data_IF_071178772880
#
_entry.id   IF_071178772880
#
_cell.length_a   1.000
_cell.length_b   1.000
_cell.length_c   1.000
_cell.angle_alpha   90.00
_cell.angle_beta   90.00
_cell.angle_gamma   90.00
#
_symmetry.space_group_name_H-M   'P 1'
#
loop_
_entity.id
_entity.type
_entity.pdbx_description
1 polymer ?
#
# COMPACT_ATOMS: atom_id res chain seq x y z
N UNK A 1 -11.00 8.95 11.04
CA UNK A 1 -10.04 9.86 10.25
C UNK A 1 -8.75 8.47 10.02
N UNK A 2 -8.50 8.68 8.25
CA UNK A 2 -7.59 8.00 8.08
C UNK A 2 -5.84 8.74 8.65
N UNK A 3 -5.06 7.47 8.46
CA UNK A 3 -3.62 7.46 8.53
C UNK A 3 -2.99 7.77 7.04
N UNK A 4 -2.73 8.44 6.76
CA UNK A 4 -2.20 9.16 5.44
C UNK A 4 -0.74 7.86 5.56
N UNK A 5 -0.59 7.49 4.16
CA UNK A 5 0.07 6.75 3.80
C UNK A 5 1.17 7.05 2.82
N UNK A 6 2.83 7.33 2.96
CA UNK A 6 3.97 7.78 2.10
C UNK A 6 3.82 6.85 0.54
N UNK A 7 3.28 7.22 -0.50
CA UNK A 7 3.25 6.64 -1.96
C UNK A 7 4.75 6.24 -2.35
N UNK A 8 5.95 7.21 -1.76
CA UNK A 8 7.52 6.81 -2.03
C UNK A 8 7.91 5.66 -1.62
N UNK A 9 7.66 5.83 -0.04
CA UNK A 9 7.89 4.61 1.07
C UNK A 9 7.29 3.71 1.82
N UNK A 10 5.72 3.71 1.20
CA UNK A 10 4.64 3.04 1.87
C UNK A 10 4.84 3.18 3.76
N UNK A 11 5.34 4.33 4.09
CA UNK A 11 5.29 4.32 5.98
C UNK A 11 4.33 5.40 5.93
N UNK A 12 3.17 5.01 7.13
CA UNK A 12 2.31 5.87 7.36
C UNK A 12 2.47 7.24 8.35
N UNK A 13 2.05 8.05 7.66
CA UNK A 13 2.78 9.63 8.21
C UNK A 13 1.38 9.50 9.35
N UNK A 14 2.07 9.70 10.97
CA UNK A 14 1.16 10.04 12.08
C UNK A 14 -0.07 10.84 12.18
N UNK A 15 -0.32 11.57 11.62
CA UNK A 15 -1.38 12.60 11.26
C UNK A 15 -1.47 13.15 9.91
N UNK A 16 -2.50 13.20 9.68
CA UNK A 16 -3.13 13.96 8.13
C UNK A 16 -2.91 15.70 8.70
N UNK A 17 -1.86 16.04 8.64
CA UNK A 17 -1.81 17.46 8.58
C UNK A 17 -0.75 18.00 7.89
N UNK A 18 -0.89 19.16 7.21
CA UNK A 18 0.20 19.71 5.90
C UNK A 18 1.73 19.61 6.87
N UNK A 19 1.95 20.09 7.72
CA UNK A 19 3.29 20.15 8.04
C UNK A 19 3.91 18.92 8.31
N UNK A 20 3.26 17.79 8.87
CA UNK A 20 3.47 16.12 8.69
C UNK A 20 3.93 15.54 7.85
N UNK A 21 3.21 15.90 6.84
CA UNK A 21 3.70 15.24 5.43
C UNK A 21 4.76 16.15 4.68
N UNK A 22 4.87 17.68 4.78
CA UNK A 22 5.87 18.12 4.32
C UNK A 22 7.03 17.63 4.63
N UNK A 23 7.20 17.86 5.94
CA UNK A 23 8.49 17.33 7.21
C UNK A 23 8.90 16.05 6.54
N UNK A 24 7.96 14.99 6.37
CA UNK A 24 8.58 13.71 6.27
C UNK A 24 8.86 13.42 4.66
N UNK A 25 8.01 14.30 3.82
CA UNK A 25 8.87 14.63 2.17
C UNK A 25 10.16 15.06 2.32
N UNK A 26 10.24 16.52 2.85
CA UNK A 26 11.56 17.45 2.95
C UNK A 26 12.51 16.19 3.52
N UNK A 27 12.39 15.79 4.77
CA UNK A 27 13.62 15.13 5.60
C UNK A 27 14.08 13.82 4.66
N UNK A 28 13.51 12.95 3.93
CA UNK A 28 13.09 11.65 3.27
C UNK A 28 13.74 11.62 2.01
N UNK A 29 12.90 12.68 1.38
CA UNK A 29 12.47 12.12 -0.24
C UNK A 29 12.97 13.59 -1.04
N UNK A 30 13.63 14.87 -0.29
CA UNK A 30 13.80 16.04 -1.52
C UNK A 30 14.75 15.71 -2.01
N UNK A 31 15.81 15.33 -1.31
CA UNK A 31 17.08 14.95 -1.95
C UNK A 31 16.96 14.03 -3.37
N UNK A 32 16.59 13.44 -3.67
CA UNK A 32 16.36 12.25 -4.98
C UNK A 32 15.13 12.74 -5.53
N UNK A 33 13.97 13.46 -5.02
CA UNK A 33 12.95 13.72 -5.76
C UNK A 33 12.16 14.75 -6.42
N UNK A 34 13.22 15.89 -5.82
CA UNK A 34 13.22 17.19 -6.13
C UNK A 34 13.37 17.43 -7.52
N UNK A 35 13.90 16.35 -8.16
CA UNK A 35 14.75 16.65 -9.94
C UNK A 35 13.35 16.42 -10.47
N UNK A 36 12.64 15.56 -10.08
CA UNK A 36 10.91 15.68 -10.96
C UNK A 36 10.30 16.50 -10.62
N UNK A 37 9.84 17.24 -11.60
CA UNK A 37 9.18 18.59 -11.78
C UNK A 37 7.99 18.42 -12.89
N UNK A 38 7.25 19.73 -12.78
CA UNK A 38 5.87 19.77 -14.04
C UNK A 38 5.15 18.35 -13.88
N UNK A 39 5.06 17.65 -15.51
CA UNK A 39 4.64 16.70 -16.00
C UNK A 39 5.09 15.44 -15.33
N UNK A 40 6.52 15.60 -15.29
CA UNK A 40 7.09 14.63 -14.66
C UNK A 40 6.65 13.72 -13.69
N UNK A 41 7.03 14.61 -12.66
CA UNK A 41 6.09 15.04 -11.41
C UNK A 41 4.49 13.87 -11.35
N UNK A 42 3.97 14.49 -12.02
CA UNK A 42 2.44 14.39 -12.27
C UNK A 42 2.40 12.51 -12.71
N UNK A 43 3.26 12.21 -13.63
CA UNK A 43 3.27 10.97 -14.06
C UNK A 43 4.03 9.67 -13.19
N UNK A 44 4.97 9.92 -12.52
CA UNK A 44 5.51 9.79 -11.78
C UNK A 44 4.36 9.38 -10.73
N UNK A 45 3.77 10.34 -10.10
CA UNK A 45 2.65 9.99 -8.63
C UNK A 45 1.50 9.45 -9.25
N UNK A 46 1.22 9.25 -10.36
CA UNK A 46 0.34 8.59 -11.61
C UNK A 46 0.87 7.34 -11.33
N UNK A 47 1.68 7.01 -11.64
CA UNK A 47 2.16 5.59 -11.69
C UNK A 47 2.12 4.85 -10.71
N UNK A 48 3.01 5.62 -9.46
CA UNK A 48 3.22 5.07 -7.95
C UNK A 48 1.56 4.82 -7.35
N UNK A 49 0.73 4.93 -8.03
CA UNK A 49 -0.67 4.95 -7.48
C UNK A 49 -1.34 3.83 -7.84
N UNK A 50 -1.17 4.04 -9.23
CA UNK A 50 -1.45 2.52 -10.33
C UNK A 50 -1.08 1.51 -9.59
N UNK A 51 0.49 1.77 -9.38
CA UNK A 51 0.99 0.00 -8.55
C UNK A 51 0.31 -0.68 -7.33
N UNK A 52 0.01 0.72 -6.46
CA UNK A 52 -0.42 0.36 -5.28
C UNK A 52 -1.99 0.16 -5.44
N UNK A 53 -2.87 0.51 -6.03
CA UNK A 53 -4.16 0.17 -6.34
C UNK A 53 -4.20 -1.34 -6.70
N UNK A 54 -3.16 -1.48 -7.96
CA UNK A 54 -2.71 -2.81 -8.83
C UNK A 54 -2.39 -3.78 -7.53
N UNK A 55 -1.56 -3.69 -6.55
CA UNK A 55 -1.23 -4.50 -5.16
C UNK A 55 -2.39 -4.30 -4.55
N UNK A 56 -3.26 -3.61 -4.38
CA UNK A 56 -4.63 -3.68 -3.60
C UNK A 56 -5.81 -4.62 -4.03
N UNK A 57 -5.68 -4.97 -5.49
CA UNK A 57 -6.67 -5.93 -5.71
C UNK A 57 -6.33 -7.00 -5.81
N UNK A 58 -4.55 -7.12 -6.19
CA UNK A 58 -4.37 -8.06 -5.98
C UNK A 58 -4.37 -9.32 -4.96
N UNK A 59 -4.13 -8.58 -3.64
CA UNK A 59 -4.07 -8.93 -2.29
C UNK A 59 -6.11 -8.88 -1.85
N UNK A 60 -7.17 -8.19 -2.39
CA UNK A 60 -8.17 -8.49 -2.32
C UNK A 60 -8.48 -9.73 -2.72
N UNK A 61 -8.35 -9.91 -4.02
CA UNK A 61 -8.25 -11.58 -5.03
C UNK A 61 -8.18 -12.46 -3.95
N UNK A 62 -6.46 -12.38 -3.46
CA UNK A 62 -6.58 -13.45 -2.83
C UNK A 62 -7.21 -13.67 -1.53
N UNK A 63 -7.67 -12.91 -1.15
CA UNK A 63 -8.01 -12.67 0.06
C UNK A 63 -9.55 -13.97 0.05
N UNK A 64 -10.05 -13.49 -1.20
CA UNK A 64 -11.01 -13.63 -1.38
C UNK A 64 -11.10 -15.47 -1.82
N UNK A 65 -10.16 -15.61 -2.25
CA UNK A 65 -10.25 -17.02 -2.64
C UNK A 65 -9.72 -17.84 -1.57
N UNK A 66 -8.60 -17.36 -0.53
CA UNK A 66 -8.63 -17.68 0.76
C UNK A 66 -9.91 -17.70 1.67
N UNK A 67 -10.58 -17.14 1.96
CA UNK A 67 -12.36 -16.94 2.32
C UNK A 67 -12.75 -17.96 1.86
N UNK A 68 -12.84 -18.39 0.54
CA UNK A 68 -13.94 -19.60 0.03
C UNK A 68 -13.20 -20.66 -0.15
N UNK A 69 -11.87 -21.18 0.20
CA UNK A 69 -11.32 -22.07 0.77
C UNK A 69 -11.97 -22.70 2.24
N UNK A 70 -11.81 -21.39 3.29
CA UNK A 70 -12.13 -21.75 4.15
C UNK A 70 -13.37 -22.26 4.77
N UNK A 71 -14.41 -21.19 3.67
CA UNK A 71 -15.58 -21.44 3.89
C UNK A 71 -16.14 -22.97 3.66
N UNK A 72 -15.24 -23.77 2.47
CA UNK A 72 -15.90 -24.69 1.89
C UNK A 72 -15.23 -25.60 2.43
N UNK A 73 -13.76 -25.53 3.55
CA UNK A 73 -13.34 -26.71 4.22
C UNK A 73 -14.36 -27.00 5.43
N UNK A 74 -15.54 -25.93 5.89
CA UNK A 74 -16.10 -25.69 7.22
C UNK A 74 -15.65 -25.97 8.54
N UNK A 75 -14.17 -25.59 8.76
CA UNK A 75 -13.29 -25.20 9.52
C UNK A 75 -12.93 -24.00 9.80
N UNK A 76 -13.27 -23.87 11.62
CA UNK A 76 -12.83 -22.05 12.06
C UNK A 76 -11.49 -22.07 11.87
N UNK A 77 -10.53 -20.77 11.95
CA UNK A 77 -9.46 -20.35 11.92
C UNK A 77 -8.17 -20.71 12.52
N UNK A 78 -8.88 -22.15 13.15
CA UNK A 78 -7.77 -22.22 14.39
C UNK A 78 -6.26 -23.59 13.49
N UNK A 79 -6.38 -23.57 12.57
CA UNK A 79 -5.37 -24.64 12.08
C UNK A 79 -4.48 -23.98 11.19
N UNK A 80 -2.95 -23.26 11.53
CA UNK A 80 -2.22 -22.51 10.96
C UNK A 80 -1.65 -23.46 9.65
N UNK A 81 -2.38 -24.18 8.69
CA UNK A 81 -2.15 -24.90 7.60
C UNK A 81 -2.56 -23.97 6.56
N UNK A 82 -3.28 -23.04 6.39
CA UNK A 82 -3.54 -22.42 4.92
C UNK A 82 -2.68 -21.44 4.11
N UNK A 83 -2.01 -21.42 4.78
CA UNK A 83 -0.81 -20.09 4.24
C UNK A 83 0.06 -20.88 3.23
N UNK A 84 -0.02 -22.21 3.15
CA UNK A 84 1.22 -22.99 2.59
C UNK A 84 1.07 -22.77 0.86
N UNK A 85 -0.11 -22.17 0.68
CA UNK A 85 -0.45 -22.91 -0.72
C UNK A 85 -1.11 -21.91 -1.99
N UNK A 86 -0.43 -20.57 -1.30
CA UNK A 86 -0.62 -19.17 -2.44
C UNK A 86 1.48 -18.44 -2.64
N UNK A 87 2.24 -19.44 -2.32
CA UNK A 87 3.76 -19.01 -2.71
C UNK A 87 4.01 -19.48 -3.59
#
# INVERSE_FOLDING_TARGET
>A
SGTPTCLICTEKVAVYKEYKISCHYSTRHAEEYTKYQGDERKNWVANLKKCLLRQQDLFKKANYVVSEMIAKAGKPFKEGEFIKKCY
#
